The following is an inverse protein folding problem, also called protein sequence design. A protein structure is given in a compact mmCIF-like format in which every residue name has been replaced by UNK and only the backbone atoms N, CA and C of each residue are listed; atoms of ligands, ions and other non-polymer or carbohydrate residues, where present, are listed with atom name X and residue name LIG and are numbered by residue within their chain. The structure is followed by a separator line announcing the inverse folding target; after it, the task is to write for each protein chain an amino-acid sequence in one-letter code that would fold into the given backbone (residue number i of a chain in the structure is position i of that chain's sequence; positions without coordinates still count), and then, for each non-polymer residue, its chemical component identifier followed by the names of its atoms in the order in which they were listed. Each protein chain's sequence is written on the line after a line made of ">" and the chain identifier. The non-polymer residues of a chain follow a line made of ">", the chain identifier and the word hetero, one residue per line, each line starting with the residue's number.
data_IF_278287257409
#
_entry.id   IF_278287257409
#
_cell.length_a   1.000
_cell.length_b   1.000
_cell.length_c   1.000
_cell.angle_alpha   90.00
_cell.angle_beta   90.00
_cell.angle_gamma   90.00
#
_symmetry.space_group_name_H-M   'P 1'
#
loop_
_entity.id
_entity.type
_entity.pdbx_description
1 polymer ?
#
# COMPACT_ATOMS: atom_id res chain seq x y z
N UNK A 1 -13.15 14.88 -2.81
CA UNK A 1 -12.04 15.43 -2.87
C UNK A 1 -13.07 17.27 -3.70
N UNK A 2 -12.83 18.36 -3.06
CA UNK A 2 -13.25 19.41 -3.62
C UNK A 2 -11.91 20.15 -4.53
N UNK A 3 -12.21 21.04 -5.43
CA UNK A 3 -11.24 22.03 -5.51
C UNK A 3 -10.78 22.96 -4.74
N UNK A 4 -9.43 23.23 -4.36
CA UNK A 4 -8.72 23.86 -3.57
C UNK A 4 -8.07 23.07 -2.64
N UNK A 5 -8.56 21.65 -2.42
CA UNK A 5 -8.35 20.68 -1.47
C UNK A 5 -6.44 20.41 -1.61
N UNK A 6 -5.96 20.50 -0.07
CA UNK A 6 -4.51 20.27 -0.60
C UNK A 6 -4.69 18.74 0.17
N UNK A 7 -4.28 17.52 -0.98
CA UNK A 7 -3.79 16.74 -0.51
C UNK A 7 -2.28 16.31 -0.44
N UNK A 8 -1.99 14.71 0.35
CA UNK A 8 -0.30 14.20 0.55
C UNK A 8 -1.05 13.18 -0.30
N UNK A 9 -0.01 12.41 -1.42
CA UNK A 9 0.04 11.39 -2.21
C UNK A 9 1.82 11.08 -2.61
N UNK A 10 1.87 10.00 -2.61
CA UNK A 10 2.98 8.95 -2.90
C UNK A 10 3.37 9.07 -4.65
N UNK A 11 4.88 10.51 -4.99
CA UNK A 11 4.76 10.18 -5.95
C UNK A 11 6.36 9.85 -6.28
N UNK A 12 6.56 8.94 -7.38
CA UNK A 12 7.99 8.43 -7.23
C UNK A 12 8.77 7.78 -5.99
N UNK A 13 7.89 7.39 -5.10
CA UNK A 13 8.69 6.42 -3.72
C UNK A 13 8.73 7.57 -2.77
N UNK A 14 8.25 8.94 -3.02
CA UNK A 14 8.49 10.25 -1.88
C UNK A 14 6.79 10.75 -1.72
N UNK A 15 6.80 10.92 -0.70
CA UNK A 15 5.32 11.55 -0.06
C UNK A 15 5.40 13.11 -0.63
N UNK A 16 4.08 13.33 -1.43
CA UNK A 16 4.05 14.92 -1.95
C UNK A 16 3.05 15.59 -1.31
N UNK A 17 3.02 16.90 -1.27
CA UNK A 17 1.42 17.53 -1.45
C UNK A 17 0.76 18.10 -2.47
N UNK A 18 -0.03 17.93 -2.64
CA UNK A 18 -0.70 19.18 -4.36
C UNK A 18 -2.12 19.63 -3.86
N UNK A 19 -2.18 20.69 -4.59
CA UNK A 19 -3.57 21.00 -4.34
C UNK A 19 -4.26 20.76 -5.72
N UNK A 20 -5.69 19.84 -5.28
CA UNK A 20 -6.59 20.04 -6.69
C UNK A 20 -7.06 20.99 -7.00
N UNK A 21 -6.65 20.97 -8.63
CA UNK A 21 -7.13 22.40 -9.55
C UNK A 21 -8.61 21.89 -10.19
N UNK A 22 -8.53 20.68 -10.31
CA UNK A 22 -9.92 20.23 -10.99
C UNK A 22 -10.37 18.35 -10.91
N UNK A 23 -11.67 18.39 -10.82
CA UNK A 23 -12.30 17.05 -10.36
C UNK A 23 -12.98 16.68 -11.45
N UNK A 24 -12.67 15.63 -12.02
CA UNK A 24 -13.46 14.57 -13.20
C UNK A 24 -13.78 13.21 -12.23
N UNK A 25 -15.00 12.91 -12.86
CA UNK A 25 -15.24 11.99 -11.77
C UNK A 25 -14.38 10.92 -11.78
N UNK A 26 -13.65 10.48 -12.98
CA UNK A 26 -12.62 9.25 -12.97
C UNK A 26 -11.44 10.16 -12.61
N UNK A 27 -10.30 10.88 -12.73
CA UNK A 27 -9.40 11.61 -12.84
C UNK A 27 -9.41 13.10 -11.78
N UNK A 28 -8.39 13.33 -11.37
CA UNK A 28 -8.09 14.42 -10.52
C UNK A 28 -6.96 15.47 -10.94
N UNK A 29 -6.56 16.50 -11.40
CA UNK A 29 -6.14 17.48 -11.74
C UNK A 29 -5.36 17.69 -10.32
N UNK A 30 -4.02 17.39 -10.28
CA UNK A 30 -3.33 18.46 -8.81
C UNK A 30 -2.34 19.18 -9.52
N UNK A 31 -2.51 20.39 -8.63
CA UNK A 31 -1.23 21.43 -8.79
C UNK A 31 0.34 20.74 -7.90
N UNK A 32 1.05 20.56 -8.02
CA UNK A 32 1.93 19.59 -7.12
C UNK A 32 3.23 20.92 -7.29
N UNK A 33 4.56 20.96 -6.17
CA UNK A 33 5.31 21.77 -6.15
C UNK A 33 6.30 21.70 -6.01
N UNK A 34 7.26 20.93 -7.61
CA UNK A 34 8.02 20.58 -7.03
C UNK A 34 9.36 21.28 -7.53
N UNK A 35 10.61 20.97 -6.55
CA UNK A 35 11.56 22.34 -6.27
C UNK A 35 12.12 22.39 -7.49
N UNK A 36 12.34 21.47 -8.43
CA UNK A 36 12.73 21.78 -9.80
C UNK A 36 11.85 22.08 -10.69
N UNK A 37 10.19 22.18 -10.30
CA UNK A 37 9.16 22.32 -11.31
C UNK A 37 7.86 22.63 -10.60
N UNK A 38 8.19 23.80 -9.98
CA UNK A 38 7.01 24.66 -9.30
C UNK A 38 5.57 24.77 -10.17
N UNK A 39 4.85 24.58 -9.61
CA UNK A 39 2.65 24.59 -9.73
C UNK A 39 2.71 23.27 -11.33
N UNK A 40 3.86 22.16 -11.63
CA UNK A 40 3.38 21.21 -12.26
C UNK A 40 2.29 20.79 -12.07
N UNK A 41 1.32 20.86 -13.28
CA UNK A 41 0.07 19.69 -12.89
C UNK A 41 0.27 18.54 -13.11
N UNK A 42 -0.31 17.15 -12.44
CA UNK A 42 -0.41 15.73 -12.17
C UNK A 42 -1.70 15.08 -12.42
N UNK A 43 -1.73 14.17 -13.16
CA UNK A 43 -3.13 14.15 -13.52
C UNK A 43 -3.19 12.73 -13.41
N UNK A 44 -4.30 12.20 -12.27
CA UNK A 44 -4.37 11.12 -10.65
C UNK A 44 -6.06 10.38 -11.36
N UNK A 45 -5.89 9.46 -11.56
CA UNK A 45 -7.17 8.56 -11.06
C UNK A 45 -7.62 8.35 -10.00
N UNK A 46 -9.32 8.96 -9.41
CA UNK A 46 -9.58 9.34 -8.55
C UNK A 46 -9.27 7.80 -7.19
N UNK A 47 -9.66 6.78 -7.80
CA UNK A 47 -9.70 5.75 -6.79
C UNK A 47 -7.96 5.22 -6.53
N UNK A 48 -7.02 5.74 -6.61
CA UNK A 48 -5.89 5.26 -6.27
C UNK A 48 -5.26 6.44 -5.24
N UNK A 49 -6.24 7.72 -5.05
CA UNK A 49 -5.84 8.91 -3.98
C UNK A 49 -6.47 8.70 -3.23
N UNK A 50 -8.16 7.98 -3.57
CA UNK A 50 -9.21 7.44 -2.00
C UNK A 50 -8.73 6.55 -1.65
N UNK A 51 -7.94 5.10 -2.50
CA UNK A 51 -7.25 4.41 -1.94
C UNK A 51 -6.37 4.93 -1.14
N UNK A 52 -5.79 5.47 -0.58
CA UNK A 52 -4.63 6.15 0.07
C UNK A 52 -4.93 6.75 1.30
N UNK A 53 -6.23 6.79 2.05
CA UNK A 53 -6.75 8.10 2.93
C UNK A 53 -6.79 6.90 3.87
N UNK A 54 -6.56 5.25 4.35
CA UNK A 54 -6.64 4.59 5.77
C UNK A 54 -5.07 4.65 6.13
N UNK A 55 -4.89 4.92 7.39
CA UNK A 55 -3.13 4.86 7.93
C UNK A 55 -3.61 3.26 8.32
N UNK A 56 -2.25 2.24 8.14
CA UNK A 56 -2.65 1.00 8.67
C UNK A 56 -3.61 -0.41 8.73
N UNK A 57 -3.35 -0.94 7.33
CA UNK A 57 -3.86 -2.30 7.43
C UNK A 57 -3.26 -2.61 5.96
N UNK A 58 -1.95 -2.51 5.85
CA UNK A 58 -0.44 -3.43 5.11
C UNK A 58 0.23 -3.66 5.98
N UNK A 59 0.05 -3.29 7.30
CA UNK A 59 0.94 -4.31 8.46
C UNK A 59 0.51 -5.92 8.54
N UNK A 60 -1.18 -5.94 8.63
CA UNK A 60 -1.68 -7.21 8.57
C UNK A 60 -1.29 -8.32 7.38
N UNK A 61 -1.76 -7.92 6.19
CA UNK A 61 -1.80 -8.73 5.19
C UNK A 61 -0.15 -9.53 5.09
N UNK A 62 0.83 -8.40 5.03
CA UNK A 62 2.17 -9.05 5.49
C UNK A 62 2.70 -10.45 7.11
N UNK A 63 1.58 -9.76 7.89
CA UNK A 63 1.54 -10.90 8.86
C UNK A 63 0.98 -11.98 9.06
N UNK A 64 -0.34 -12.15 8.09
CA UNK A 64 -1.05 -13.47 7.98
C UNK A 64 -0.28 -14.40 7.00
N UNK A 65 0.21 -14.01 6.06
CA UNK A 65 0.96 -14.82 5.40
C UNK A 65 1.97 -15.61 5.51
N UNK A 66 3.23 -14.93 6.38
CA UNK A 66 3.84 -15.63 7.16
C UNK A 66 3.58 -16.41 8.65
N UNK A 67 2.22 -16.69 9.20
CA UNK A 67 1.82 -17.12 9.98
C UNK A 67 1.64 -18.57 9.47
N UNK A 68 1.11 -18.02 8.40
CA UNK A 68 0.39 -19.79 8.05
C UNK A 68 1.63 -20.62 7.23
N UNK A 69 2.94 -20.22 6.63
CA UNK A 69 4.02 -20.81 6.16
C UNK A 69 4.83 -21.25 7.02
N UNK A 70 4.90 -20.62 8.36
CA UNK A 70 5.71 -21.61 9.62
C UNK A 70 5.14 -22.35 10.46
N UNK A 71 3.18 -22.46 10.74
CA UNK A 71 2.36 -23.09 11.20
C UNK A 71 2.72 -25.02 9.74
N UNK A 72 3.07 -24.93 9.08
CA UNK A 72 3.15 -25.83 7.94
C UNK A 72 4.11 -26.93 8.14
N UNK A 73 5.17 -26.10 8.08
CA UNK A 73 6.79 -26.76 8.11
C UNK A 73 7.08 -27.13 9.49
N UNK A 74 6.22 -26.73 10.80
CA UNK A 74 6.90 -26.98 12.04
C UNK A 74 5.23 -28.32 12.35
N UNK A 75 5.10 -28.73 11.43
CA UNK A 75 3.57 -29.93 11.58
C UNK A 75 4.37 -31.01 11.26
N UNK A 76 5.34 -30.81 9.52
CA UNK A 76 5.54 -31.77 8.70
C UNK A 76 6.94 -32.27 9.87
N UNK A 77 7.40 -31.67 10.07
CA UNK A 77 9.10 -32.13 10.79
C UNK A 77 8.53 -33.02 12.05
N UNK A 78 7.59 -32.73 12.87
CA UNK A 78 7.05 -33.73 13.96
C UNK A 78 6.26 -34.78 13.67
N UNK A 79 6.00 -35.25 12.12
CA UNK A 79 5.19 -35.96 11.64
C UNK A 79 6.45 -36.91 11.43
N UNK A 80 7.50 -36.87 10.85
CA UNK A 80 8.34 -37.73 10.33
C UNK A 80 9.52 -38.07 11.66
N UNK A 81 9.25 -37.50 12.64
CA UNK A 81 10.14 -37.69 13.84
C UNK A 81 9.45 -38.79 14.94
N UNK A 82 8.19 -38.63 14.95
CA UNK A 82 7.47 -39.54 15.51
C UNK A 82 7.50 -41.12 14.90
N UNK A 83 7.94 -40.98 13.82
CA UNK A 83 7.30 -42.14 12.56
C UNK A 83 8.60 -42.86 12.82
N UNK A 84 9.53 -42.21 13.06
CA UNK A 84 11.09 -42.87 12.94
C UNK A 84 11.41 -43.84 14.53
N UNK A 85 10.79 -42.79 15.65
CA UNK A 85 11.20 -43.56 16.57
C UNK A 85 9.83 -44.56 17.21
N UNK A 86 9.14 -45.46 16.07
CA UNK A 86 8.33 -46.41 16.19
C UNK A 86 8.74 -47.76 15.88
N UNK A 87 9.84 -47.65 14.55
CA UNK A 87 10.47 -48.33 14.19
C UNK A 87 11.36 -49.22 14.49
N UNK A 88 12.31 -48.48 15.89
CA UNK A 88 13.48 -48.94 16.54
C UNK A 88 13.04 -49.67 17.75
#
# INVERSE_FOLDING_TARGET
>A
MNVGDRIKFQFGGKEKEGVVVKVFPKTVYLKVDFPHHPGKVVVRKLAELEGTALPKKKKEKKAKAKKEKAQKAKAEEKKEEEAEKKEE
#
